data_IF_527155485648
#
_entry.id   IF_527155485648
#
_cell.length_a   1.000
_cell.length_b   1.000
_cell.length_c   1.000
_cell.angle_alpha   90.00
_cell.angle_beta   90.00
_cell.angle_gamma   90.00
#
_symmetry.space_group_name_H-M   'P 1'
#
loop_
_entity.id
_entity.type
_entity.pdbx_description
1 polymer ?
#
# COMPACT_ATOMS: atom_id res chain seq x y z
N UNK A 1 -10.09 7.39 16.21
CA UNK A 1 -9.18 8.03 16.44
C UNK A 1 -7.51 7.32 17.29
N UNK A 2 -7.76 7.07 18.26
CA UNK A 2 -6.70 6.48 19.08
C UNK A 2 -5.98 5.38 18.76
N UNK A 3 -6.81 4.72 18.01
CA UNK A 3 -6.24 3.21 16.91
C UNK A 3 -5.44 3.41 15.88
N UNK A 4 -6.27 4.63 14.80
CA UNK A 4 -5.11 5.06 14.09
C UNK A 4 -3.64 5.56 14.28
N UNK A 5 -3.90 6.62 15.39
CA UNK A 5 -2.77 6.95 15.88
C UNK A 5 -1.76 5.91 16.32
N UNK A 6 -2.07 5.01 16.79
CA UNK A 6 -0.98 4.02 16.96
C UNK A 6 0.10 3.36 15.98
N UNK A 7 -0.75 3.36 14.78
CA UNK A 7 -0.77 2.57 12.15
C UNK A 7 0.47 3.89 12.63
N UNK A 8 -0.29 4.93 12.57
CA UNK A 8 0.88 6.64 12.12
C UNK A 8 2.05 5.79 12.41
N UNK A 9 2.00 5.96 13.81
CA UNK A 9 2.99 5.99 14.76
C UNK A 9 4.35 4.44 14.32
N UNK A 10 3.66 3.63 14.64
CA UNK A 10 4.52 1.83 14.15
C UNK A 10 4.91 2.06 12.80
N UNK A 11 3.91 2.80 11.80
CA UNK A 11 4.54 3.08 9.89
C UNK A 11 5.69 4.13 9.59
N UNK A 12 6.14 4.58 11.37
CA UNK A 12 7.34 5.38 10.86
C UNK A 12 6.87 7.00 10.52
N UNK A 13 5.44 7.36 10.25
CA UNK A 13 4.50 8.46 9.87
C UNK A 13 5.10 10.07 11.10
N UNK A 14 4.89 9.01 12.00
CA UNK A 14 5.59 10.27 13.23
C UNK A 14 6.34 9.72 14.33
N UNK A 15 7.46 10.59 14.41
CA UNK A 15 8.17 10.32 16.06
C UNK A 15 8.50 11.21 16.76
N UNK A 16 8.49 10.70 18.03
CA UNK A 16 7.93 11.81 19.19
C UNK A 16 7.59 12.95 18.89
N UNK A 17 5.95 12.87 18.28
CA UNK A 17 5.23 13.76 17.96
C UNK A 17 5.52 14.77 16.37
N UNK A 18 6.81 14.65 15.72
CA UNK A 18 7.51 15.09 14.68
C UNK A 18 6.47 14.25 13.43
N UNK A 19 6.49 15.03 12.59
CA UNK A 19 6.03 14.25 10.98
C UNK A 19 7.14 14.32 10.65
N UNK A 20 7.63 12.87 10.09
CA UNK A 20 8.43 12.34 9.63
C UNK A 20 8.28 12.78 8.35
N UNK A 21 9.72 12.65 7.37
CA UNK A 21 9.56 12.41 5.73
C UNK A 21 8.53 11.53 5.07
N UNK A 22 8.87 10.48 5.30
CA UNK A 22 7.58 9.41 5.26
C UNK A 22 6.27 10.05 5.54
N UNK A 23 6.11 10.79 6.86
CA UNK A 23 4.64 11.04 7.08
C UNK A 23 4.22 11.95 6.16
N UNK A 24 5.21 13.15 5.89
CA UNK A 24 4.45 14.51 4.89
C UNK A 24 4.18 13.89 3.45
N UNK A 25 4.91 12.51 2.86
CA UNK A 25 4.93 11.86 1.40
C UNK A 25 3.04 11.59 1.94
N UNK A 26 2.78 10.66 3.20
CA UNK A 26 1.44 10.30 2.94
C UNK A 26 0.61 11.31 2.57
N UNK A 27 0.64 12.94 3.68
CA UNK A 27 0.23 13.51 3.44
C UNK A 27 -0.47 13.67 2.38
N UNK A 28 0.20 13.83 1.31
CA UNK A 28 -0.05 14.29 0.01
C UNK A 28 -0.89 13.02 -1.17
N UNK A 29 -0.76 11.93 -0.69
CA UNK A 29 -1.77 10.85 -0.62
C UNK A 29 -2.74 10.66 -0.79
N UNK A 30 -3.92 11.46 -1.38
CA UNK A 30 -5.30 11.20 -1.48
C UNK A 30 -6.20 9.50 -1.91
N UNK A 31 -5.62 8.37 -1.11
CA UNK A 31 -6.20 7.67 -1.51
C UNK A 31 -6.61 6.78 -0.11
N UNK A 32 -7.37 5.90 -0.08
CA UNK A 32 -7.30 4.48 1.19
C UNK A 32 -6.21 3.55 1.25
N UNK A 33 -5.44 3.95 0.69
CA UNK A 33 -4.42 3.01 0.26
C UNK A 33 -3.08 3.75 0.86
N UNK A 34 -2.70 4.54 1.42
CA UNK A 34 -1.90 5.77 1.43
C UNK A 34 -0.92 5.88 2.43
N UNK A 35 -0.96 4.50 3.58
CA UNK A 35 -0.02 4.27 4.20
C UNK A 35 0.84 2.65 3.40
N UNK A 36 0.28 2.52 2.94
CA UNK A 36 0.77 1.16 1.62
C UNK A 36 1.11 1.66 0.71
N UNK A 37 0.87 2.47 -0.40
CA UNK A 37 1.62 3.58 -1.26
C UNK A 37 2.57 4.12 -0.73
N UNK A 38 2.80 4.90 0.23
CA UNK A 38 4.17 5.35 1.04
C UNK A 38 4.89 4.14 1.34
N UNK A 39 4.63 3.15 1.74
CA UNK A 39 5.24 2.36 2.16
C UNK A 39 6.67 1.79 0.64
N UNK A 40 5.41 1.75 -0.20
CA UNK A 40 6.14 1.13 -1.90
C UNK A 40 7.29 1.89 -2.13
N UNK A 41 7.04 3.46 -2.33
CA UNK A 41 8.10 4.79 -2.47
C UNK A 41 8.80 4.10 -1.39
N UNK A 42 8.72 4.54 -0.49
CA UNK A 42 9.93 3.93 0.61
C UNK A 42 10.62 3.27 0.62
N UNK A 43 10.14 1.69 0.33
CA UNK A 43 10.64 0.50 -0.31
C UNK A 43 11.60 0.46 -1.60
N UNK A 44 11.61 1.32 -2.33
CA UNK A 44 11.70 1.76 -3.80
C UNK A 44 11.09 0.40 -4.61
N UNK A 45 9.75 0.05 -4.05
CA UNK A 45 9.56 -0.84 -5.31
C UNK A 45 9.14 -0.48 -6.51
N UNK A 46 8.70 0.78 -6.98
CA UNK A 46 8.54 0.95 -8.21
C UNK A 46 9.90 1.02 -8.72
N UNK A 47 11.55 1.00 -8.61
CA UNK A 47 12.81 1.88 -8.70
C UNK A 47 12.66 1.05 -10.20
N UNK A 48 12.89 -0.81 -10.22
CA UNK A 48 13.14 -0.78 -11.63
C UNK A 48 12.06 -1.25 -12.44
N UNK A 49 10.62 -0.60 -12.22
CA UNK A 49 9.36 -0.90 -13.21
C UNK A 49 9.39 0.49 -14.70
N UNK A 50 9.25 0.07 -15.69
CA UNK A 50 8.48 0.87 -16.48
C UNK A 50 7.19 1.65 -16.16
N UNK A 51 7.44 2.87 -16.07
CA UNK A 51 5.96 3.80 -16.34
C UNK A 51 4.74 3.08 -16.55
N UNK A 52 4.50 2.23 -17.39
CA UNK A 52 3.37 1.42 -18.04
C UNK A 52 3.37 0.38 -17.02
N UNK A 53 4.22 -0.09 -16.50
CA UNK A 53 4.03 -1.63 -15.57
C UNK A 53 3.53 -0.96 -14.01
N UNK A 54 3.98 0.33 -13.81
CA UNK A 54 3.57 1.28 -12.51
C UNK A 54 2.06 1.46 -12.51
N UNK A 55 1.35 1.81 -13.75
CA UNK A 55 0.01 2.17 -14.16
C UNK A 55 -0.71 0.90 -14.17
N UNK A 56 -0.48 0.07 -14.61
CA UNK A 56 -1.16 -1.62 -14.68
C UNK A 56 -1.03 -2.01 -13.16
N UNK A 57 -0.23 -1.59 -12.65
CA UNK A 57 -0.17 -2.23 -10.68
C UNK A 57 -1.13 -1.13 -10.13
N UNK A 58 -1.24 -0.09 -10.03
CA UNK A 58 -1.92 1.17 -9.43
C UNK A 58 -3.12 0.90 -10.46
N UNK A 59 -3.52 0.54 -10.78
CA UNK A 59 -4.41 0.63 -11.38
C UNK A 59 -5.78 -0.58 -10.72
N UNK A 60 -4.83 -1.82 -10.28
CA UNK A 60 -5.44 -2.89 -9.33
C UNK A 60 -5.54 -2.23 -8.07
N UNK A 61 -4.52 -1.18 -7.78
CA UNK A 61 -4.81 -0.59 -6.16
C UNK A 61 -6.04 0.14 -5.92
N UNK A 62 -6.46 0.96 -7.47
CA UNK A 62 -7.41 2.00 -7.66
C UNK A 62 -8.96 1.84 -7.74
N UNK A 63 -9.01 0.14 -7.97
CA UNK A 63 -10.23 -0.64 -8.41
C UNK A 63 -10.85 -1.05 -7.12
N UNK A 64 -11.87 -0.41 -6.77
CA UNK A 64 -12.51 -0.76 -5.46
C UNK A 64 -14.07 -1.79 -5.81
N UNK A 65 -14.11 -1.61 -7.25
CA UNK A 65 -15.80 -2.85 -7.79
C UNK A 65 -15.13 -4.29 -8.10
N UNK A 66 -15.77 -4.99 -7.54
CA UNK A 66 -15.66 -6.21 -7.32
C UNK A 66 -16.32 -6.64 -8.82
N UNK A 67 -15.03 -7.24 -9.87
CA UNK A 67 -15.53 -7.64 -11.39
C UNK A 67 -16.50 -9.34 -11.25
N UNK A 68 -17.61 -9.45 -11.34
CA UNK A 68 -18.53 -10.61 -12.16
C UNK A 68 -17.67 -11.61 -13.03
N UNK A 69 -16.72 -10.80 -13.25
CA UNK A 69 -15.75 -11.08 -14.60
C UNK A 69 -14.72 -12.69 -14.18
N UNK A 70 -14.33 -13.52 -14.99
CA UNK A 70 -13.60 -14.47 -14.41
C UNK A 70 -12.26 -13.96 -14.19
N UNK A 71 -11.52 -13.25 -13.23
CA UNK A 71 -10.31 -12.65 -12.70
C UNK A 71 -9.29 -13.30 -13.83
N UNK A 72 -9.14 -12.30 -14.46
CA UNK A 72 -8.25 -12.42 -15.94
C UNK A 72 -7.20 -12.17 -15.05
N UNK A 73 -6.01 -13.23 -14.89
CA UNK A 73 -4.74 -13.28 -14.35
C UNK A 73 -3.72 -12.53 -15.72
N UNK A 74 -2.65 -11.12 -15.04
CA UNK A 74 -1.71 -10.95 -15.71
C UNK A 74 -1.42 -11.50 -16.90
N UNK A 75 -0.69 -11.80 -18.42
CA UNK A 75 -0.28 -12.70 -19.02
C UNK A 75 1.00 -12.90 -19.32
N UNK A 76 1.34 -11.39 -18.68
CA UNK A 76 3.00 -10.79 -18.29
C UNK A 76 3.71 -11.43 -17.12
N UNK A 77 4.77 -12.51 -17.10
CA UNK A 77 5.39 -12.92 -15.89
C UNK A 77 6.05 -11.67 -14.95
N UNK A 78 6.13 -10.70 -15.47
CA UNK A 78 6.95 -9.77 -14.77
C UNK A 78 5.70 -9.35 -14.10
N UNK A 79 4.84 -8.79 -14.62
CA UNK A 79 3.55 -7.96 -13.70
C UNK A 79 2.88 -8.93 -12.82
N UNK A 80 3.15 -10.25 -13.17
CA UNK A 80 2.77 -11.07 -12.08
C UNK A 80 3.51 -11.32 -10.75
N UNK A 81 4.94 -11.41 -10.84
CA UNK A 81 5.89 -11.29 -10.20
C UNK A 81 5.52 -9.67 -8.90
N UNK A 82 5.86 -8.96 -9.60
CA UNK A 82 5.39 -7.62 -9.11
C UNK A 82 4.23 -7.90 -8.37
N UNK A 83 2.93 -7.92 -8.42
CA UNK A 83 2.14 -8.30 -7.84
C UNK A 83 1.58 -9.12 -6.87
N UNK A 84 2.78 -9.92 -6.69
CA UNK A 84 2.72 -11.16 -5.86
C UNK A 84 3.63 -10.45 -4.69
N UNK A 85 4.20 -9.84 -5.02
CA UNK A 85 5.24 -8.81 -4.26
C UNK A 85 4.42 -7.61 -3.58
N UNK A 86 3.63 -7.09 -4.09
CA UNK A 86 2.81 -6.13 -3.66
C UNK A 86 1.77 -6.68 -2.71
N UNK A 87 1.71 -7.92 -2.54
CA UNK A 87 0.23 -8.41 -1.87
C UNK A 87 1.03 -8.75 -0.80
N UNK A 88 2.69 -9.26 -0.14
CA UNK A 88 3.19 -9.53 0.86
C UNK A 88 3.13 -8.12 1.13
N UNK A 89 3.83 -7.32 0.99
CA UNK A 89 3.73 -6.02 1.54
C UNK A 89 2.16 -5.56 2.20
N UNK A 90 1.41 -5.62 1.28
CA UNK A 90 -0.02 -5.13 1.60
C UNK A 90 -0.32 -6.12 3.20
N UNK A 91 0.08 -7.38 2.98
CA UNK A 91 -0.02 -8.02 4.33
C UNK A 91 0.59 -7.68 5.54
N UNK A 92 1.86 -7.26 4.89
CA UNK A 92 2.83 -6.67 6.22
C UNK A 92 2.19 -5.41 6.60
N UNK A 93 1.61 -4.36 5.72
CA UNK A 93 1.20 -3.31 6.18
C UNK A 93 -0.11 -3.66 7.13
N UNK A 94 -1.31 -4.68 6.76
CA UNK A 94 -2.26 -5.24 7.31
C UNK A 94 -2.39 -5.88 8.73
N UNK A 95 -0.85 -6.04 9.19
CA UNK A 95 -0.71 -6.86 10.10
C UNK A 95 -0.10 -6.20 11.24
N UNK A 96 0.43 -4.62 10.64
CA UNK A 96 0.40 -3.68 11.68
C UNK A 96 -0.79 -2.89 11.99
N UNK A 97 -1.97 -2.91 11.14
CA UNK A 97 -3.11 -2.38 11.74
C UNK A 97 -4.15 -3.48 12.09
N UNK A 98 -3.65 -4.70 11.69
CA UNK A 98 -4.59 -5.17 12.95
C UNK A 98 -3.90 -5.74 14.61
N UNK A 99 -2.23 -5.63 14.22
CA UNK A 99 -1.60 -5.21 15.98
C UNK A 99 -2.06 -4.29 16.30
N UNK A 100 -2.42 -2.97 16.16
CA UNK A 100 -3.45 -1.44 16.56
C UNK A 100 -4.40 -1.86 17.21
N UNK A 101 -5.06 -2.97 16.51
CA UNK A 101 -6.56 -3.51 16.96
C UNK A 101 -7.61 -2.52 15.99
N UNK A 102 -7.11 -1.99 14.56
CA UNK A 102 -8.23 -1.53 13.91
C UNK A 102 -8.65 -2.73 12.84
N UNK A 103 -9.44 -3.30 12.95
CA UNK A 103 -10.58 -4.05 11.90
C UNK A 103 -10.38 -3.26 10.65
N UNK A 104 -9.89 -4.00 9.84
CA UNK A 104 -10.01 -4.03 8.37
C UNK A 104 -10.38 -5.30 7.89
N UNK A 105 -11.90 -5.62 7.36
CA UNK A 105 -12.62 -6.86 6.24
C UNK A 105 -11.36 -6.90 5.28
N UNK A 106 -11.27 -8.21 5.18
CA UNK A 106 -10.31 -8.45 4.53
C UNK A 106 -10.66 -9.21 3.39
#
# INVERSE_FOLDING_TARGET
MRAYSRVIKRSGLVDRGVVTLKGRVTCEINSNHEVLLTDLIFTGYFNDMTPIEIAALLSSISHEEKSSTERMRTKIPRLRQKLEELILRAKSIFQIFKECKINLEE
#
